data_IF_737545328988
#
_entry.id   IF_737545328988
#
_cell.length_a   1.000
_cell.length_b   1.000
_cell.length_c   1.000
_cell.angle_alpha   90.00
_cell.angle_beta   90.00
_cell.angle_gamma   90.00
#
_symmetry.space_group_name_H-M   'P 1'
#
loop_
_entity.id
_entity.type
_entity.pdbx_description
1 polymer ?
#
# COMPACT_ATOMS: atom_id res chain seq x y z
N UNK A 1 -1.05 9.25 -10.65
CA UNK A 1 -0.31 9.25 -10.08
C UNK A 1 -0.32 10.62 -8.72
N UNK A 2 -0.84 10.12 -7.59
CA UNK A 2 -1.07 11.11 -6.22
C UNK A 2 0.16 10.93 -6.07
N UNK A 3 0.91 11.79 -5.46
CA UNK A 3 2.43 12.36 -4.71
C UNK A 3 1.95 11.83 -3.39
N UNK A 4 1.05 12.25 -2.83
CA UNK A 4 0.70 12.49 -1.59
C UNK A 4 -0.80 11.72 -1.26
N UNK A 5 -0.63 10.77 0.11
CA UNK A 5 -1.66 9.99 0.48
C UNK A 5 -3.05 10.73 0.70
N UNK A 6 -3.91 9.99 -0.43
CA UNK A 6 -5.34 10.89 -0.46
C UNK A 6 -6.31 10.28 0.91
N UNK A 7 -5.82 10.84 2.02
CA UNK A 7 -6.51 10.82 3.37
C UNK A 7 -7.47 12.00 3.74
N UNK A 8 -8.79 12.02 4.09
CA UNK A 8 -9.70 12.61 4.64
C UNK A 8 -8.97 13.48 5.98
N UNK A 9 -8.18 14.60 5.74
CA UNK A 9 -7.29 14.90 7.21
C UNK A 9 -8.19 15.39 8.60
N UNK A 10 -9.32 15.97 8.30
CA UNK A 10 -10.29 16.04 9.00
C UNK A 10 -10.69 14.75 10.04
N UNK A 11 -10.79 13.74 9.51
CA UNK A 11 -11.42 12.66 9.96
C UNK A 11 -10.24 11.95 10.42
N UNK A 12 -10.79 10.93 11.76
CA UNK A 12 -9.90 10.16 12.51
C UNK A 12 -9.45 9.04 11.60
N UNK A 13 -8.70 8.32 11.71
CA UNK A 13 -8.26 7.19 11.23
C UNK A 13 -8.98 6.33 11.18
N UNK A 14 -10.27 5.52 12.03
CA UNK A 14 -11.32 4.97 11.85
C UNK A 14 -12.53 5.09 10.74
N UNK A 15 -12.54 6.81 10.99
CA UNK A 15 -13.47 7.25 10.05
C UNK A 15 -13.07 7.27 8.44
N UNK A 16 -11.76 7.15 8.49
CA UNK A 16 -11.14 7.23 7.19
C UNK A 16 -11.64 5.70 6.65
N UNK A 17 -11.33 4.78 7.43
CA UNK A 17 -11.59 3.60 6.86
C UNK A 17 -13.02 3.25 6.85
N UNK A 18 -13.62 3.76 7.44
CA UNK A 18 -15.17 3.26 7.69
C UNK A 18 -15.92 4.21 6.34
N UNK A 19 -15.06 5.18 5.66
CA UNK A 19 -15.77 5.90 4.92
C UNK A 19 -15.42 5.56 3.49
N UNK A 20 -14.15 4.08 3.39
CA UNK A 20 -13.18 3.47 2.64
C UNK A 20 -14.69 2.63 1.83
N UNK A 21 -14.77 1.90 3.32
CA UNK A 21 -15.64 0.76 3.47
C UNK A 21 -16.70 0.26 2.13
N UNK A 22 -16.74 -0.91 1.52
CA UNK A 22 -17.54 -1.56 0.34
C UNK A 22 -19.03 -1.80 1.25
N UNK A 23 -19.34 -0.44 0.59
CA UNK A 23 -21.13 -0.38 1.54
C UNK A 23 -21.94 0.24 0.58
N UNK A 24 -23.63 0.02 0.84
CA UNK A 24 -24.34 0.96 -0.11
C UNK A 24 -24.68 1.81 0.18
N UNK A 25 -24.33 2.68 -0.65
CA UNK A 25 -23.78 4.32 -0.43
C UNK A 25 -25.04 5.16 -1.21
N UNK A 26 -26.35 4.47 -0.46
CA UNK A 26 -27.25 5.25 -1.03
C UNK A 26 -27.45 6.32 0.21
N UNK A 27 -28.28 7.26 -0.22
CA UNK A 27 -27.89 8.79 0.91
C UNK A 27 -28.49 8.05 1.76
N UNK A 28 -30.15 7.26 1.98
CA UNK A 28 -31.08 6.76 3.03
C UNK A 28 -29.96 6.13 3.85
N UNK A 29 -29.54 4.32 3.34
CA UNK A 29 -29.03 3.92 4.44
C UNK A 29 -27.37 4.84 5.36
N UNK A 30 -27.13 5.29 4.41
CA UNK A 30 -25.51 6.18 4.54
C UNK A 30 -26.24 7.26 5.93
N UNK A 31 -26.85 7.36 5.81
CA UNK A 31 -27.30 8.71 6.63
C UNK A 31 -27.99 8.03 8.49
N UNK A 32 -28.68 6.87 8.24
CA UNK A 32 -29.00 5.97 9.74
C UNK A 32 -28.38 4.85 9.77
N UNK A 33 -27.02 4.36 8.55
CA UNK A 33 -26.31 3.44 9.14
C UNK A 33 -26.02 3.46 10.67
N UNK A 34 -25.73 2.70 11.31
CA UNK A 34 -25.33 2.19 12.22
C UNK A 34 -24.07 0.82 12.08
N UNK A 35 -22.75 1.06 12.32
CA UNK A 35 -21.82 0.37 11.58
C UNK A 35 -22.63 -0.70 12.43
N UNK A 36 -22.44 -2.42 12.12
CA UNK A 36 -22.75 -3.68 12.14
C UNK A 36 -20.98 -4.13 13.03
N UNK A 37 -21.60 -5.52 13.97
CA UNK A 37 -20.63 -5.63 14.64
C UNK A 37 -19.63 -5.77 13.30
N UNK A 38 -19.77 -6.82 12.82
CA UNK A 38 -18.77 -7.28 12.08
C UNK A 38 -17.43 -6.46 10.66
N UNK A 39 -18.60 -5.09 10.33
CA UNK A 39 -18.04 -3.98 10.10
C UNK A 39 -17.09 -3.47 11.22
N UNK A 40 -17.16 -3.38 12.25
CA UNK A 40 -16.34 -2.78 13.19
C UNK A 40 -15.13 -3.65 13.69
N UNK A 41 -15.60 -4.99 13.39
CA UNK A 41 -14.74 -6.02 13.35
C UNK A 41 -13.38 -5.85 12.19
N UNK A 42 -13.98 -5.61 11.49
CA UNK A 42 -13.17 -5.53 9.81
C UNK A 42 -11.99 -4.16 9.92
N UNK A 43 -12.81 -3.18 10.42
CA UNK A 43 -12.17 -2.14 10.43
C UNK A 43 -10.91 -2.05 11.53
N UNK A 44 -11.18 -3.03 12.31
CA UNK A 44 -10.49 -3.21 13.98
C UNK A 44 -9.22 -4.37 13.02
N UNK A 45 -9.60 -5.20 12.21
CA UNK A 45 -8.14 -6.36 11.42
C UNK A 45 -7.56 -5.56 10.83
N UNK A 46 -8.49 -4.50 9.84
CA UNK A 46 -7.61 -3.77 8.80
C UNK A 46 -6.51 -2.32 9.76
N UNK A 47 -6.69 -2.18 10.68
CA UNK A 47 -6.15 -1.14 11.81
C UNK A 47 -4.84 -1.80 12.30
N UNK A 48 -5.09 -3.08 12.30
CA UNK A 48 -4.26 -3.99 12.83
C UNK A 48 -3.00 -4.25 11.98
N UNK A 49 -3.58 -4.48 10.96
CA UNK A 49 -2.90 -4.92 9.34
C UNK A 49 -1.57 -3.87 9.46
N UNK A 50 -2.49 -2.69 9.14
CA UNK A 50 -1.53 -1.53 8.71
C UNK A 50 -1.07 -0.67 9.85
N UNK A 51 -1.10 -1.45 10.99
CA UNK A 51 -0.55 -1.03 12.54
C UNK A 51 -0.49 0.53 12.86
N UNK A 52 -2.24 0.79 12.87
CA UNK A 52 -2.35 2.28 13.06
C UNK A 52 -3.62 2.04 14.23
N UNK A 53 -4.08 0.97 14.92
CA UNK A 53 -4.73 0.66 15.75
C UNK A 53 -4.51 1.48 16.95
N UNK A 54 -3.12 1.74 17.29
CA UNK A 54 -3.13 3.56 18.37
C UNK A 54 -3.44 4.26 18.63
N UNK A 55 -3.62 4.61 16.82
CA UNK A 55 -3.69 6.16 16.46
C UNK A 55 -5.45 5.86 15.91
N UNK A 56 -6.36 5.06 16.08
CA UNK A 56 -7.89 4.47 15.43
C UNK A 56 -8.68 5.90 15.44
N UNK A 57 -8.36 6.63 16.70
CA UNK A 57 -9.14 8.02 16.94
C UNK A 57 -8.49 9.56 16.50
N UNK A 58 -7.30 9.16 16.04
CA UNK A 58 -6.30 9.93 15.77
C UNK A 58 -6.66 11.14 14.56
N UNK A 59 -7.57 12.36 14.45
CA UNK A 59 -6.97 12.95 13.02
C UNK A 59 -6.11 12.29 12.18
N UNK A 60 -6.54 12.29 11.13
CA UNK A 60 -5.31 11.59 10.04
C UNK A 60 -4.40 12.66 9.29
N UNK A 61 -4.73 14.01 9.69
CA UNK A 61 -4.29 15.07 9.60
C UNK A 61 -2.56 15.20 10.39
N UNK A 62 -3.00 14.96 11.49
CA UNK A 62 -1.58 14.31 12.68
C UNK A 62 -0.76 13.19 12.06
N UNK A 63 -1.13 12.56 11.39
CA UNK A 63 -0.36 11.35 11.41
C UNK A 63 1.20 11.85 10.41
N UNK A 64 2.35 10.62 10.77
CA UNK A 64 3.39 11.25 9.79
C UNK A 64 3.16 10.05 8.19
N UNK A 65 3.99 11.10 7.46
CA UNK A 65 3.80 10.87 6.15
C UNK A 65 3.91 9.42 5.85
N UNK A 66 4.72 7.97 6.04
CA UNK A 66 4.39 6.49 5.64
C UNK A 66 3.15 6.35 6.75
N UNK A 67 2.69 6.82 7.97
CA UNK A 67 1.30 6.36 8.23
C UNK A 67 -0.10 6.62 7.60
N UNK A 68 0.18 7.65 7.22
CA UNK A 68 -1.24 8.04 5.85
C UNK A 68 -0.99 7.71 4.78
N UNK A 69 0.37 7.02 3.95
CA UNK A 69 0.66 5.52 2.91
C UNK A 69 -0.39 4.44 3.43
N UNK A 70 0.01 3.99 4.91
CA UNK A 70 -0.75 3.13 5.92
C UNK A 70 -2.23 3.27 5.68
N UNK A 71 -2.45 4.34 6.08
CA UNK A 71 -4.13 4.09 5.87
C UNK A 71 -4.57 4.64 4.40
N UNK A 72 -4.28 5.15 3.64
CA UNK A 72 -4.35 4.91 2.18
C UNK A 72 -4.47 3.74 1.77
N UNK A 73 -3.66 2.43 1.85
CA UNK A 73 -3.45 1.15 1.71
C UNK A 73 -4.74 0.19 2.65
N UNK A 74 -4.73 0.99 3.57
CA UNK A 74 -5.75 0.43 4.57
C UNK A 74 -7.29 0.39 4.05
N UNK A 75 -7.41 2.07 3.42
CA UNK A 75 -8.71 2.93 2.88
C UNK A 75 -8.75 1.62 1.64
N UNK A 76 -7.68 1.43 0.05
CA UNK A 76 -7.99 0.57 -0.60
C UNK A 76 -8.49 -1.54 -0.21
N UNK A 77 -7.78 -1.56 1.10
CA UNK A 77 -8.56 -2.56 1.19
C UNK A 77 -10.00 -3.14 1.63
N UNK A 78 -10.10 -2.09 2.14
CA UNK A 78 -11.78 -1.84 2.72
C UNK A 78 -12.72 -1.93 1.36
N UNK A 79 -12.10 -1.80 0.40
CA UNK A 79 -12.78 -2.08 -1.00
C UNK A 79 -12.79 -3.56 -0.85
N UNK A 80 -12.28 -4.43 -0.37
CA UNK A 80 -12.06 -5.68 -0.86
C UNK A 80 -11.52 -5.69 -2.54
N UNK A 81 -10.34 -5.13 -2.92
CA UNK A 81 -9.74 -5.51 -4.00
C UNK A 81 -9.18 -6.64 -4.49
N UNK A 82 -9.33 -7.26 -5.37
CA UNK A 82 -8.80 -8.53 -6.22
C UNK A 82 -7.06 -8.05 -6.50
N UNK A 83 -6.59 -7.11 -7.14
CA UNK A 83 -5.38 -6.60 -7.46
C UNK A 83 -5.52 -4.70 -6.49
N UNK A 84 -4.46 -4.99 -5.76
CA UNK A 84 -3.79 -3.03 -5.41
C UNK A 84 -2.57 -3.43 -6.33
N UNK A 85 -2.74 -1.95 -6.95
CA UNK A 85 -1.70 -1.28 -8.09
C UNK A 85 -1.37 0.02 -6.74
N UNK A 86 0.28 -0.01 -6.58
CA UNK A 86 0.40 0.72 -5.30
C UNK A 86 2.14 1.34 -6.89
N UNK A 87 1.80 2.88 -6.48
CA UNK A 87 3.04 3.62 -6.89
C UNK A 87 3.74 4.32 -6.42
N UNK A 88 5.05 3.85 -6.16
CA UNK A 88 5.79 4.23 -5.31
C UNK A 88 5.77 4.51 -3.64
N UNK A 89 5.34 3.10 -3.37
CA UNK A 89 4.82 3.29 -1.85
C UNK A 89 5.72 3.73 -0.53
N UNK A 90 6.57 3.72 -0.96
CA UNK A 90 7.86 3.99 0.20
C UNK A 90 8.41 5.85 -0.10
N UNK A 91 8.16 6.34 -1.15
CA UNK A 91 8.54 7.31 -0.98
C UNK A 91 8.49 8.65 -0.40
N UNK A 92 9.89 8.99 0.64
CA UNK A 92 9.93 9.75 1.40
C UNK A 92 9.72 9.23 2.71
N UNK A 93 9.84 8.21 2.46
CA UNK A 93 10.30 7.27 3.99
C UNK A 93 11.11 7.05 4.75
N UNK A 94 11.13 6.92 5.88
CA UNK A 94 12.41 7.00 6.28
C UNK A 94 12.54 5.51 6.12
N UNK A 95 13.68 4.68 6.47
CA UNK A 95 14.62 3.31 6.65
C UNK A 95 13.26 2.31 7.75
N UNK A 96 13.07 2.76 8.41
CA UNK A 96 12.20 2.25 9.31
C UNK A 96 10.75 1.95 8.94
N UNK A 97 10.28 3.28 8.39
CA UNK A 97 8.99 2.99 7.63
C UNK A 97 8.73 2.18 5.95
N UNK A 98 10.16 2.30 5.86
CA UNK A 98 10.22 1.34 4.39
C UNK A 98 10.11 -0.44 4.50
N UNK A 99 11.20 -0.40 5.65
CA UNK A 99 11.32 -1.88 6.42
C UNK A 99 9.43 -2.40 6.53
N UNK A 100 8.57 -1.63 7.30
CA UNK A 100 7.68 -2.08 7.57
C UNK A 100 6.71 -2.20 6.79
N UNK A 101 6.62 -1.42 5.53
CA UNK A 101 5.90 -1.26 4.29
C UNK A 101 6.20 -2.65 3.41
N UNK A 102 7.65 -2.99 3.74
CA UNK A 102 7.87 -3.99 2.85
C UNK A 102 7.11 -5.33 3.77
N UNK A 103 7.35 -5.29 5.22
CA UNK A 103 6.00 -6.55 5.73
C UNK A 103 5.16 -6.67 5.58
N UNK A 104 4.30 -5.39 5.79
CA UNK A 104 3.03 -5.07 5.49
C UNK A 104 2.42 -5.62 3.87
N UNK A 105 3.43 -5.61 2.82
CA UNK A 105 3.03 -5.73 1.88
C UNK A 105 3.41 -7.43 1.40
N UNK A 106 4.28 -7.99 1.85
CA UNK A 106 4.59 -9.35 1.96
C UNK A 106 3.15 -9.82 3.05
N UNK A 107 2.50 -9.88 4.03
CA UNK A 107 1.88 -9.42 4.78
C UNK A 107 0.33 -10.07 3.76
N UNK A 108 0.21 -8.86 2.65
CA UNK A 108 -1.38 -9.42 1.97
C UNK A 108 -0.50 -9.63 0.63
N UNK A 109 0.51 -10.28 0.47
CA UNK A 109 1.19 -11.09 -0.50
C UNK A 109 0.19 -12.57 -0.31
N UNK A 110 -0.41 -13.37 -1.09
CA UNK A 110 -1.46 -14.60 -0.99
C UNK A 110 -3.05 -14.43 -0.83
N UNK A 111 -3.13 -13.20 -0.39
CA UNK A 111 -4.57 -12.55 -0.17
C UNK A 111 -4.92 -12.07 -1.31
N UNK A 112 -4.16 -11.04 -1.83
CA UNK A 112 -4.15 -9.79 -3.15
C UNK A 112 -3.21 -10.48 -3.81
N UNK A 113 -3.61 -9.51 -5.42
CA UNK A 113 -2.44 -9.23 -6.30
C UNK A 113 -2.56 -8.51 -5.93
N UNK A 114 -0.56 -8.26 -5.91
CA UNK A 114 -0.11 -7.11 -5.96
C UNK A 114 0.79 -6.51 -7.08
N UNK A 115 0.52 -4.91 -7.95
CA UNK A 115 1.22 -4.56 -8.48
C UNK A 115 1.75 -3.37 -8.00
N UNK A 116 3.61 -3.35 -8.30
CA UNK A 116 4.12 -2.55 -7.37
C UNK A 116 4.95 -2.17 -8.72
N UNK A 117 4.60 -0.37 -9.06
CA UNK A 117 6.10 0.30 -10.00
C UNK A 117 7.23 1.03 -8.67
N UNK A 118 7.93 0.61 -8.67
CA UNK A 118 8.93 1.36 -7.48
C UNK A 118 10.44 1.79 -8.34
N UNK A 119 11.32 2.43 -7.87
CA UNK A 119 12.54 2.50 -8.46
C UNK A 119 13.94 1.94 -7.30
N UNK A 120 13.78 2.16 -5.97
CA UNK A 120 14.22 1.59 -5.37
C UNK A 120 14.41 -0.14 -4.80
N UNK A 121 15.20 -0.78 -5.66
CA UNK A 121 16.22 -1.85 -6.00
C UNK A 121 16.01 -2.60 -4.74
N UNK A 122 16.24 -2.17 -3.39
CA UNK A 122 16.26 -2.91 -2.21
C UNK A 122 15.16 -3.42 -1.55
N UNK A 123 14.32 -2.15 -1.99
CA UNK A 123 12.94 -2.37 -1.58
C UNK A 123 11.83 -3.53 -2.28
N UNK A 124 12.46 -3.46 -3.94
CA UNK A 124 12.02 -4.63 -4.43
C UNK A 124 12.53 -5.49 -4.11
N UNK A 125 13.56 -5.89 -3.89
CA UNK A 125 14.36 -6.86 -3.45
C UNK A 125 13.46 -7.74 -2.35
N UNK A 126 13.18 -6.64 -1.35
CA UNK A 126 12.17 -7.43 0.02
C UNK A 126 10.90 -8.08 -0.21
N UNK A 127 10.54 -7.03 -1.43
CA UNK A 127 9.26 -7.30 -1.32
C UNK A 127 9.24 -8.80 -2.78
N UNK A 128 10.09 -8.61 -3.77
CA UNK A 128 9.91 -9.68 -4.83
C UNK A 128 9.39 -10.90 -4.76
N UNK A 129 10.30 -11.63 -3.44
CA UNK A 129 10.36 -13.14 -3.61
C UNK A 129 10.13 -13.84 -4.39
N UNK A 130 9.41 -14.55 -4.92
CA UNK A 130 9.26 -15.52 -6.44
C UNK A 130 8.71 -14.93 -7.07
N UNK A 131 8.39 -13.57 -7.41
CA UNK A 131 7.10 -12.92 -7.66
C UNK A 131 7.90 -12.51 -9.34
N UNK A 132 7.52 -12.10 -10.11
CA UNK A 132 7.79 -11.49 -11.34
C UNK A 132 8.15 -9.96 -11.47
N UNK A 133 9.44 -9.64 -11.50
CA UNK A 133 10.25 -8.64 -11.81
C UNK A 133 10.55 -7.70 -13.09
N UNK A 134 9.57 -6.83 -13.58
CA UNK A 134 9.72 -6.09 -14.83
C UNK A 134 10.40 -4.77 -15.15
N UNK A 135 12.08 -4.80 -15.48
CA UNK A 135 12.76 -3.65 -15.66
C UNK A 135 12.17 -2.44 -16.83
N UNK A 136 11.62 -1.37 -16.46
CA UNK A 136 11.26 -0.49 -17.75
C UNK A 136 12.55 0.40 -17.60
N UNK A 137 12.90 0.80 -19.06
CA UNK A 137 13.89 1.59 -19.29
C UNK A 137 13.17 2.01 -20.46
N UNK A 138 13.44 3.98 -21.02
CA UNK A 138 13.14 4.40 -21.75
C UNK A 138 11.45 3.96 -22.47
N UNK A 139 10.45 3.58 -22.15
CA UNK A 139 9.34 3.31 -22.37
C UNK A 139 9.62 1.23 -22.78
N UNK A 140 10.21 0.87 -22.81
CA UNK A 140 10.85 -0.44 -23.34
C UNK A 140 10.88 -1.41 -22.01
N UNK A 141 10.46 -2.81 -22.55
CA UNK A 141 10.87 -3.69 -21.02
C UNK A 141 12.33 -3.55 -21.22
N UNK A 142 13.34 -3.63 -20.35
CA UNK A 142 14.55 -4.04 -20.45
C UNK A 142 15.24 -5.31 -20.50
N UNK A 143 14.50 -5.64 -18.90
CA UNK A 143 14.61 -7.25 -18.67
C UNK A 143 13.15 -7.88 -17.49
N UNK A 144 13.11 -8.72 -17.88
CA UNK A 144 12.05 -9.58 -16.98
C UNK A 144 12.55 -10.98 -16.63
N UNK A 145 11.58 -10.96 -15.47
CA UNK A 145 11.78 -12.35 -14.70
C UNK A 145 12.29 -12.36 -12.89
N UNK A 146 12.11 -13.17 -12.36
CA UNK A 146 13.12 -13.78 -10.82
C UNK A 146 13.93 -12.62 -10.76
N UNK A 147 13.94 -12.15 -9.44
CA UNK A 147 14.90 -10.98 -8.77
C UNK A 147 16.11 -10.76 -9.55
N UNK A 148 16.49 -12.42 -9.17
CA UNK A 148 17.88 -12.29 -9.13
C UNK A 148 18.05 -12.80 -10.60
N UNK A 149 17.48 -13.05 -11.74
CA UNK A 149 18.05 -12.84 -12.94
C UNK A 149 18.28 -11.59 -13.26
N UNK A 150 16.88 -10.86 -12.79
CA UNK A 150 17.00 -9.17 -13.41
C UNK A 150 18.37 -8.30 -12.67
N UNK A 151 18.84 -8.89 -11.26
CA UNK A 151 19.39 -8.05 -11.00
C UNK A 151 21.02 -8.63 -11.45
N UNK A 152 21.54 -9.75 -12.17
CA UNK A 152 22.56 -10.31 -12.72
C UNK A 152 22.53 -9.90 -14.47
N UNK A 153 21.48 -8.83 -15.11
CA UNK A 153 21.27 -8.64 -16.38
C UNK A 153 22.32 -7.87 -16.51
N UNK A 154 23.29 -7.44 -17.19
CA UNK A 154 24.06 -6.16 -17.27
C UNK A 154 23.77 -4.86 -18.09
N UNK A 155 22.63 -5.29 -19.08
CA UNK A 155 21.67 -4.06 -19.03
C UNK A 155 21.02 -3.37 -17.85
N UNK A 156 20.95 -3.95 -16.82
CA UNK A 156 19.97 -3.31 -15.92
C UNK A 156 21.41 -3.10 -14.75
N UNK A 157 22.07 -3.54 -14.81
CA UNK A 157 23.58 -3.28 -13.89
C UNK A 157 24.16 -1.87 -14.63
N UNK A 158 24.29 -1.76 -15.66
CA UNK A 158 24.29 -0.60 -16.50
C UNK A 158 23.84 0.49 -15.84
N UNK A 159 22.44 0.80 -16.14
CA UNK A 159 21.34 1.53 -16.65
C UNK A 159 20.70 1.84 -14.78
N UNK A 160 20.82 1.07 -13.76
CA UNK A 160 20.58 1.43 -12.47
C UNK A 160 21.32 0.93 -11.62
N UNK A 161 22.35 0.73 -11.64
CA UNK A 161 23.44 0.32 -10.28
C UNK A 161 24.62 0.61 -11.02
N UNK A 162 24.92 1.37 -11.49
CA UNK A 162 25.86 2.37 -12.29
C UNK A 162 27.29 1.96 -12.24
N UNK A 163 27.34 0.80 -12.35
CA UNK A 163 28.79 0.00 -12.55
C UNK A 163 29.32 -0.26 -13.78
#
# INVERSE_FOLDING_TARGET
>A
KFQKPTVFEQLSVFENLELAMKTDKRVRPTLFSRLTGAQADRIGETLDLIRLRPEAFRPAGLLSHGQKQWLEIGMLLMQEPQLLLLDEPVAGMTDAETERTGELLNELRGRHSLMVVEHDMDFVNQIAGDGKVTVLHEGSVLAEGPMAKVQADPRVIEVYLGR
#
